data_IF_466495437586
#
_entry.id   IF_466495437586
#
_cell.length_a   1.000
_cell.length_b   1.000
_cell.length_c   1.000
_cell.angle_alpha   90.00
_cell.angle_beta   90.00
_cell.angle_gamma   90.00
#
_symmetry.space_group_name_H-M   'P 1'
#
loop_
_entity.id
_entity.type
_entity.pdbx_description
1 polymer ?
#
# COMPACT_ATOMS: atom_id res chain seq x y z
N UNK A 1 25.13 -11.10 -14.26
CA UNK A 1 23.53 -11.09 -14.54
C UNK A 1 22.85 -9.93 -14.66
N UNK A 2 22.23 -9.52 -15.62
CA UNK A 2 21.46 -8.33 -15.36
C UNK A 2 20.58 -8.15 -14.30
N UNK A 3 20.43 -7.81 -13.53
CA UNK A 3 19.66 -6.82 -12.47
C UNK A 3 17.46 -6.81 -13.94
N UNK A 4 17.07 -7.34 -13.19
CA UNK A 4 15.84 -7.45 -13.93
C UNK A 4 15.62 -5.79 -13.74
N UNK A 5 14.57 -5.06 -15.10
CA UNK A 5 14.41 -3.95 -14.88
C UNK A 5 13.65 -3.25 -13.66
N UNK A 6 12.73 -4.05 -13.49
CA UNK A 6 11.99 -3.89 -12.29
C UNK A 6 12.27 -3.96 -11.01
N UNK A 7 13.37 -4.59 -10.55
CA UNK A 7 13.76 -4.72 -9.52
C UNK A 7 14.68 -3.31 -9.06
N UNK A 8 14.94 -3.61 -7.77
CA UNK A 8 15.54 -2.17 -6.84
C UNK A 8 17.67 -2.37 -7.00
N UNK A 9 18.11 -1.73 -7.84
CA UNK A 9 19.32 -2.21 -7.62
C UNK A 9 20.07 -1.73 -5.68
N UNK A 10 20.76 -2.76 -5.16
CA UNK A 10 21.27 -2.92 -4.36
C UNK A 10 20.35 -3.15 -3.47
N UNK A 11 19.09 -3.51 -3.15
CA UNK A 11 18.34 -3.72 -2.44
C UNK A 11 17.91 -5.48 -2.34
N UNK A 12 18.18 -6.43 -1.91
CA UNK A 12 17.75 -7.84 -1.79
C UNK A 12 16.11 -8.00 -1.48
N UNK A 13 15.73 -8.55 -2.37
CA UNK A 13 13.81 -8.90 -2.42
C UNK A 13 14.09 -9.87 -1.17
N UNK A 14 12.56 -9.61 -0.22
CA UNK A 14 12.89 -10.74 0.28
C UNK A 14 11.61 -11.90 0.06
N UNK A 15 11.36 -11.71 -0.83
CA UNK A 15 10.32 -12.91 -1.72
C UNK A 15 10.73 -13.19 -2.85
N UNK A 16 10.42 -14.07 -3.88
CA UNK A 16 11.24 -14.22 -4.94
C UNK A 16 12.50 -14.37 -5.17
N UNK A 17 13.10 -14.38 -6.36
CA UNK A 17 14.13 -13.28 -6.72
C UNK A 17 14.55 -13.39 -8.33
N UNK A 18 15.14 -12.16 -8.76
CA UNK A 18 14.84 -11.64 -9.98
C UNK A 18 15.42 -13.23 -10.95
N UNK A 19 16.30 -14.11 -10.97
CA UNK A 19 16.60 -15.15 -11.67
C UNK A 19 15.31 -15.99 -11.70
N UNK A 20 14.50 -16.24 -10.70
CA UNK A 20 13.65 -16.91 -11.03
C UNK A 20 12.01 -15.84 -11.56
N UNK A 21 12.40 -14.74 -12.02
CA UNK A 21 11.36 -14.46 -12.39
C UNK A 21 9.87 -13.40 -11.81
N UNK A 22 10.53 -13.64 -10.42
CA UNK A 22 9.37 -12.57 -9.30
C UNK A 22 10.42 -12.01 -8.58
N UNK A 23 9.97 -10.94 -8.00
CA UNK A 23 10.83 -10.09 -6.73
C UNK A 23 9.51 -9.76 -5.91
N UNK A 24 9.53 -9.51 -4.86
CA UNK A 24 8.89 -8.99 -3.43
C UNK A 24 9.73 -8.07 -2.56
N UNK A 25 9.27 -6.66 -2.04
CA UNK A 25 9.58 -5.97 -1.33
C UNK A 25 8.41 -5.42 -0.15
N UNK A 26 9.26 -5.43 0.81
CA UNK A 26 8.37 -5.14 2.15
C UNK A 26 8.88 -3.40 1.80
N UNK A 27 7.57 -2.36 2.47
CA UNK A 27 7.96 -0.98 2.51
C UNK A 27 9.35 -0.55 3.13
N UNK A 28 9.41 -0.93 4.00
CA UNK A 28 10.83 -0.76 5.08
C UNK A 28 12.18 -0.84 4.37
N UNK A 29 12.49 -1.78 3.33
CA UNK A 29 13.23 -2.26 2.60
C UNK A 29 13.50 -1.09 1.83
N UNK A 30 12.88 -0.50 1.00
CA UNK A 30 12.37 0.60 0.48
C UNK A 30 12.15 1.97 1.04
N UNK A 31 11.96 2.35 2.48
CA UNK A 31 11.97 3.76 2.85
C UNK A 31 12.57 4.48 2.79
N UNK A 32 13.76 4.34 2.48
CA UNK A 32 15.13 5.40 2.40
C UNK A 32 15.48 5.67 1.14
N UNK A 33 14.57 4.76 -0.15
CA UNK A 33 14.67 5.52 -1.53
C UNK A 33 13.74 6.90 -1.69
N UNK A 34 14.39 7.38 -2.90
CA UNK A 34 13.89 8.74 -3.07
C UNK A 34 11.92 8.83 -2.91
N UNK A 35 11.84 7.90 -3.67
CA UNK A 35 10.26 7.90 -3.97
C UNK A 35 9.29 7.63 -3.15
N UNK A 36 9.65 6.71 -2.29
CA UNK A 36 9.27 5.99 -1.05
C UNK A 36 9.35 7.09 0.07
N UNK A 37 10.34 8.02 0.54
CA UNK A 37 10.87 8.93 1.48
C UNK A 37 10.10 10.23 1.06
N UNK A 38 10.12 10.27 -0.29
CA UNK A 38 9.19 11.38 -0.22
C UNK A 38 7.34 11.48 -0.13
N UNK A 39 6.77 10.25 0.35
CA UNK A 39 5.83 9.76 0.42
C UNK A 39 5.80 9.71 2.25
N UNK A 40 6.46 8.92 2.29
CA UNK A 40 6.37 8.79 3.99
C UNK A 40 6.73 10.00 4.61
N UNK A 41 7.54 11.07 4.49
CA UNK A 41 7.65 12.41 4.68
C UNK A 41 6.04 12.87 4.98
N UNK A 42 5.24 12.47 4.02
CA UNK A 42 4.47 13.44 3.99
C UNK A 42 2.56 13.13 4.37
N UNK A 43 3.28 12.03 4.74
CA UNK A 43 2.43 10.93 6.21
C UNK A 43 2.55 11.32 7.58
N UNK A 44 1.16 11.39 8.28
CA UNK A 44 0.95 11.51 9.54
C UNK A 44 1.63 11.03 10.28
N UNK A 45 2.85 11.26 11.11
CA UNK A 45 3.83 10.58 12.56
C UNK A 45 2.83 9.21 13.06
N UNK A 46 1.95 9.70 13.03
CA UNK A 46 0.98 8.36 13.17
C UNK A 46 -0.51 8.77 12.40
N UNK A 47 -0.61 7.32 11.80
CA UNK A 47 -2.99 6.97 11.01
C UNK A 47 -3.21 6.76 12.11
N UNK A 48 -4.61 7.12 12.66
CA UNK A 48 -5.41 6.45 13.08
C UNK A 48 -6.43 5.41 12.64
N UNK A 49 -6.46 4.50 13.30
CA UNK A 49 -7.24 3.21 13.10
C UNK A 49 -9.03 4.08 13.08
N UNK A 50 -9.65 3.57 12.07
CA UNK A 50 -11.09 4.00 12.08
C UNK A 50 -11.88 3.09 12.12
N UNK A 51 -11.78 1.20 12.47
CA UNK A 51 -12.21 0.10 12.26
C UNK A 51 -11.49 -0.60 13.24
N UNK A 52 -12.20 -1.17 14.33
CA UNK A 52 -11.35 -2.24 14.80
C UNK A 52 -12.39 -3.52 14.99
N UNK A 53 -11.39 -4.71 16.05
CA UNK A 53 -12.30 -5.76 15.99
C UNK A 53 -13.47 -5.91 16.77
N UNK A 54 -13.91 -4.73 17.47
CA UNK A 54 -14.79 -4.39 18.73
C UNK A 54 -15.19 -3.08 18.09
N UNK A 55 -16.35 -2.03 17.18
CA UNK A 55 -16.55 -1.36 16.73
C UNK A 55 -16.81 -0.40 17.95
N UNK A 56 -15.73 -0.25 18.87
CA UNK A 56 -15.77 0.69 20.19
C UNK A 56 -14.62 0.27 20.94
N UNK A 57 -13.91 1.32 20.63
CA UNK A 57 -13.56 2.51 21.68
C UNK A 57 -11.98 2.64 21.70
N UNK A 58 -10.99 1.87 20.94
CA UNK A 58 -9.74 2.66 21.23
C UNK A 58 -9.06 2.93 19.45
N UNK A 59 -8.85 4.28 19.40
CA UNK A 59 -7.91 5.00 18.37
C UNK A 59 -6.74 4.25 18.60
N UNK A 60 -6.36 3.13 17.50
CA UNK A 60 -4.85 2.81 17.70
C UNK A 60 -4.20 3.16 16.71
N UNK A 61 -3.12 4.22 17.01
CA UNK A 61 -2.46 4.96 16.17
C UNK A 61 -1.40 3.70 15.53
N UNK A 62 -1.27 3.89 14.08
CA UNK A 62 -0.02 3.19 13.68
C UNK A 62 1.05 4.52 12.78
N UNK A 63 2.09 4.26 13.45
CA UNK A 63 3.33 4.90 13.33
C UNK A 63 3.64 4.79 11.57
N UNK A 64 3.88 5.82 11.01
CA UNK A 64 4.12 5.75 9.59
C UNK A 64 5.63 4.76 9.73
N UNK A 65 6.22 4.51 10.18
CA UNK A 65 7.24 3.36 10.32
C UNK A 65 6.54 2.36 10.53
N UNK A 66 6.03 1.98 10.98
CA UNK A 66 5.19 0.60 11.22
C UNK A 66 4.15 0.06 10.49
N UNK A 67 3.30 1.13 9.93
CA UNK A 67 2.94 1.03 8.31
C UNK A 67 3.55 0.66 7.25
N UNK A 68 4.81 1.72 7.21
CA UNK A 68 5.97 1.07 5.59
C UNK A 68 6.42 -0.16 6.07
N UNK A 69 6.72 -1.02 7.59
CA UNK A 69 6.94 -1.75 7.39
C UNK A 69 6.05 -3.17 7.11
N UNK A 70 4.67 -2.70 7.47
CA UNK A 70 3.54 -3.80 7.32
C UNK A 70 2.89 -4.00 5.63
N UNK A 71 3.46 -3.16 4.78
CA UNK A 71 2.77 -3.13 3.22
C UNK A 71 4.09 -3.76 2.45
N UNK A 72 3.60 -4.57 1.45
CA UNK A 72 4.39 -5.24 0.20
C UNK A 72 3.63 -4.99 -1.42
N UNK A 73 4.95 -4.83 -1.88
CA UNK A 73 4.45 -5.12 -3.47
C UNK A 73 5.06 -6.56 -3.83
N UNK A 74 4.84 -7.02 -4.84
CA UNK A 74 5.69 -8.16 -5.69
C UNK A 74 5.23 -7.88 -7.25
N UNK A 75 6.14 -8.14 -8.23
CA UNK A 75 5.76 -8.41 -9.78
C UNK A 75 6.62 -9.17 -10.20
N UNK A 76 6.35 -10.13 -11.26
CA UNK A 76 7.76 -10.76 -12.29
C UNK A 76 7.85 -9.89 -13.71
N UNK A 77 6.65 -9.39 -13.47
CA UNK A 77 7.50 -7.92 -14.88
C UNK A 77 7.31 -6.92 -15.11
N UNK A 78 6.76 -5.90 -13.46
CA UNK A 78 7.04 -4.72 -13.49
C UNK A 78 5.84 -3.76 -14.13
N UNK A 79 4.95 -4.43 -14.69
CA UNK A 79 3.47 -4.20 -15.29
C UNK A 79 2.29 -4.66 -14.37
N UNK A 80 2.78 -5.62 -13.89
CA UNK A 80 1.85 -6.79 -13.46
C UNK A 80 2.25 -7.18 -11.74
N UNK A 81 1.35 -6.17 -11.00
CA UNK A 81 2.01 -6.32 -9.34
C UNK A 81 1.10 -6.70 -8.16
N UNK A 82 1.24 -7.34 -7.36
CA UNK A 82 0.95 -8.28 -6.29
C UNK A 82 0.84 -7.69 -5.24
N UNK A 83 -0.07 -6.99 -4.50
CA UNK A 83 0.12 -5.30 -3.42
C UNK A 83 -0.55 -6.29 -2.03
N UNK A 84 -0.18 -6.03 -0.86
CA UNK A 84 -0.31 -5.87 -0.06
C UNK A 84 -0.23 -5.28 1.57
N UNK A 85 -0.88 -5.80 2.68
CA UNK A 85 -0.85 -5.47 4.03
C UNK A 85 -0.55 -6.79 5.22
N UNK A 86 -0.46 -6.14 6.05
CA UNK A 86 -0.86 -7.27 7.31
C UNK A 86 -2.31 -6.47 8.01
N UNK A 87 -2.95 -7.49 8.79
CA UNK A 87 -4.25 -7.12 9.55
C UNK A 87 -4.55 -5.55 9.81
N UNK A 88 -3.30 -5.49 10.54
CA UNK A 88 -3.30 -4.10 11.31
C UNK A 88 -3.40 -2.41 10.23
N UNK A 89 -2.93 -2.95 8.86
CA UNK A 89 -3.41 -1.30 8.04
C UNK A 89 -4.83 -1.75 7.65
N UNK A 90 -5.24 -2.89 7.67
CA UNK A 90 -6.84 -3.00 7.67
C UNK A 90 -7.51 -2.54 7.90
N UNK A 91 -7.05 -1.83 9.50
CA UNK A 91 -8.21 -1.24 10.34
C UNK A 91 -8.20 0.56 9.98
N UNK A 92 -7.19 0.54 9.35
CA UNK A 92 -7.15 1.87 8.44
C UNK A 92 -8.02 2.61 7.13
N UNK A 93 -8.19 1.28 6.87
CA UNK A 93 -8.32 1.91 5.10
C UNK A 93 -9.62 0.35 4.48
N UNK A 94 -10.12 -0.79 5.84
CA UNK A 94 -11.10 -1.21 5.37
C UNK A 94 -12.09 -1.13 6.62
N UNK A 95 -13.21 -1.03 6.55
CA UNK A 95 -14.63 -0.91 6.79
C UNK A 95 -14.61 -3.16 7.22
N UNK A 96 -15.39 -3.05 8.52
CA UNK A 96 -15.77 -4.38 8.84
C UNK A 96 -16.71 -4.37 7.51
N UNK A 97 -16.78 -5.80 7.07
CA UNK A 97 -17.85 -6.54 6.36
C UNK A 97 -18.94 -5.98 6.25
N UNK A 98 -19.26 -5.04 4.88
CA UNK A 98 -21.00 -4.92 4.80
C UNK A 98 -21.08 -3.90 5.30
N UNK A 99 -20.21 -2.39 5.10
CA UNK A 99 -20.28 -1.54 5.78
C UNK A 99 -19.82 -0.08 5.03
N UNK A 100 -19.57 -0.40 3.98
CA UNK A 100 -19.18 0.82 2.72
C UNK A 100 -19.47 0.18 1.48
N UNK A 101 -20.16 0.59 0.17
CA UNK A 101 -20.73 0.49 -0.77
C UNK A 101 -19.74 0.25 -1.28
N UNK A 102 -18.55 1.07 -1.84
CA UNK A 102 -17.50 1.14 -2.22
C UNK A 102 -15.95 1.10 -1.92
N UNK A 103 -15.56 0.14 -2.50
CA UNK A 103 -13.60 0.01 -2.10
C UNK A 103 -12.89 0.91 -2.06
N UNK A 104 -12.75 2.09 -1.19
CA UNK A 104 -11.86 3.16 -1.14
C UNK A 104 -10.80 2.82 -1.34
N UNK A 105 -10.21 1.52 -1.17
CA UNK A 105 -8.60 1.20 -1.52
C UNK A 105 -8.26 1.14 -3.11
N UNK A 106 -9.08 0.11 -3.52
CA UNK A 106 -9.21 -0.53 -4.92
C UNK A 106 -9.34 0.83 -5.70
N UNK A 107 -10.17 1.82 -5.37
CA UNK A 107 -10.54 3.05 -6.32
C UNK A 107 -8.90 4.10 -6.02
N UNK A 108 -9.12 4.19 -4.96
CA UNK A 108 -7.74 5.22 -4.45
C UNK A 108 -6.29 4.35 -5.24
N UNK A 109 -6.07 3.43 -5.63
CA UNK A 109 -5.30 2.74 -6.28
C UNK A 109 -5.80 3.15 -7.65
N UNK A 110 -6.58 2.73 -8.19
CA UNK A 110 -7.16 2.89 -9.99
C UNK A 110 -6.88 4.31 -9.93
N UNK A 111 -6.98 5.06 -9.52
CA UNK A 111 -7.40 6.84 -9.68
C UNK A 111 -5.71 7.24 -9.79
N UNK A 112 -5.17 6.87 -9.37
CA UNK A 112 -3.70 7.27 -10.11
C UNK A 112 -3.20 7.22 -11.39
N UNK A 113 -2.21 8.43 -11.48
CA UNK A 113 -1.55 8.34 -13.26
C UNK A 113 -0.89 7.15 -13.28
N UNK A 114 -1.27 6.53 -14.46
CA UNK A 114 -0.49 5.41 -14.80
C UNK A 114 -0.80 3.75 -14.04
N UNK A 115 -1.89 4.03 -13.30
CA UNK A 115 -2.56 2.52 -13.08
C UNK A 115 -3.53 2.17 -14.08
N UNK A 116 -4.05 1.27 -14.77
CA UNK A 116 -4.67 1.11 -15.62
C UNK A 116 -6.25 0.26 -15.31
N UNK A 117 -5.65 -0.78 -13.80
CA UNK A 117 -6.40 -1.37 -13.27
C UNK A 117 -5.97 -1.98 -12.13
N UNK A 118 -6.99 -1.92 -11.18
CA UNK A 118 -6.73 -2.77 -9.61
C UNK A 118 -8.00 -3.36 -9.50
N UNK A 119 -7.77 -4.03 -8.63
CA UNK A 119 -8.45 -5.32 -8.16
C UNK A 119 -8.57 -5.71 -6.58
N UNK A 120 -9.53 -6.06 -6.08
CA UNK A 120 -9.40 -6.42 -4.31
C UNK A 120 -9.86 -7.55 -4.17
N UNK A 121 -8.91 -8.77 -4.63
CA UNK A 121 -9.26 -10.41 -4.38
C UNK A 121 -9.63 -11.11 -3.10
N UNK A 122 -8.72 -10.48 -2.15
CA UNK A 122 -8.68 -10.88 -1.03
C UNK A 122 -8.44 -9.80 -0.22
N UNK A 123 -8.64 -10.14 1.72
CA UNK A 123 -8.81 -9.19 2.42
C UNK A 123 -7.69 -8.06 2.58
N UNK A 124 -6.44 -8.66 1.87
CA UNK A 124 -5.31 -7.83 2.72
C UNK A 124 -4.68 -7.97 1.24
N UNK A 125 -4.86 -8.26 0.48
CA UNK A 125 -4.47 -8.69 -1.17
C UNK A 125 -5.31 -7.68 -2.31
N UNK A 126 -4.08 -7.17 -3.30
CA UNK A 126 -4.85 -6.24 -4.51
C UNK A 126 -3.59 -6.99 -5.55
N UNK A 127 -4.45 -6.90 -6.58
CA UNK A 127 -3.56 -7.09 -7.92
C UNK A 127 -3.40 -5.26 -8.14
N UNK A 128 -3.23 -5.09 -9.81
CA UNK A 128 -2.43 -4.16 -9.63
C UNK A 128 -1.72 -4.05 -11.24
N UNK A 129 -2.66 -3.30 -12.50
CA UNK A 129 -1.97 -3.44 -13.43
C UNK A 129 -1.69 -1.60 -13.83
N UNK A 130 -0.08 -1.97 -14.41
CA UNK A 130 0.44 -0.28 -14.84
C UNK A 130 0.32 -0.22 -16.02
N UNK A 131 0.13 0.78 -16.58
CA UNK A 131 0.64 1.54 -18.52
C UNK A 131 1.58 1.45 -18.62
N UNK A 132 2.64 1.92 -17.62
CA UNK A 132 3.77 1.39 -18.02
C UNK A 132 4.93 0.54 -17.17
N UNK A 133 6.44 0.25 -17.63
CA UNK A 133 7.41 -0.73 -16.39
C UNK A 133 7.50 -0.08 -15.19
N UNK A 134 7.25 -0.31 -13.90
CA UNK A 134 7.20 0.43 -12.81
C UNK A 134 8.96 -0.48 -11.92
N UNK A 135 9.37 0.58 -11.17
CA UNK A 135 10.29 -0.06 -10.46
C UNK A 135 9.55 -0.59 -8.90
N UNK A 136 9.58 -1.22 -8.41
CA UNK A 136 9.21 -1.59 -6.75
C UNK A 136 8.87 -0.66 -6.26
N UNK A 137 10.36 0.47 -5.66
CA UNK A 137 10.35 1.35 -5.39
C UNK A 137 9.26 2.61 -5.42
N UNK A 138 8.95 2.62 -7.16
CA UNK A 138 7.59 3.34 -7.49
C UNK A 138 6.59 2.98 -7.35
N UNK A 139 5.98 1.34 -7.19
CA UNK A 139 4.88 1.48 -6.81
C UNK A 139 4.76 0.95 -5.34
N UNK A 140 5.80 1.04 -4.98
CA UNK A 140 5.69 1.14 -3.24
C UNK A 140 5.06 2.54 -2.87
N UNK A 141 5.65 3.66 -3.36
CA UNK A 141 5.36 5.01 -3.21
C UNK A 141 3.85 5.12 -4.15
N UNK A 142 3.52 4.39 -5.02
CA UNK A 142 1.70 4.47 -5.06
C UNK A 142 1.14 3.83 -4.09
N UNK A 143 1.74 2.67 -3.74
CA UNK A 143 1.03 1.59 -2.84
C UNK A 143 0.64 2.69 -1.71
N UNK A 144 1.38 2.80 -1.01
CA UNK A 144 1.99 4.42 0.24
C UNK A 144 0.27 5.06 0.22
N UNK A 145 0.79 5.76 -1.12
CA UNK A 145 -0.37 6.71 -1.71
C UNK A 145 -1.97 6.82 -1.99
N UNK A 146 -1.81 5.57 -2.05
CA UNK A 146 -3.45 4.70 -1.95
C UNK A 146 -3.98 4.38 -0.44
N UNK A 147 -3.22 3.82 0.09
CA UNK A 147 -3.60 3.64 1.27
C UNK A 147 -3.67 4.55 2.39
N UNK A 148 -3.08 5.66 2.16
CA UNK A 148 -3.34 7.42 3.26
C UNK A 148 -4.62 7.85 2.39
N UNK A 149 -4.79 8.20 0.81
CA UNK A 149 -5.99 8.54 0.32
C UNK A 149 -7.46 7.81 0.59
N UNK A 150 -7.18 6.23 0.99
CA UNK A 150 -7.87 5.39 1.06
C UNK A 150 -8.70 5.72 2.87
N UNK A 151 -7.94 5.52 3.31
CA UNK A 151 -7.59 6.16 4.94
C UNK A 151 -8.41 7.95 4.97
N UNK A 152 -8.11 9.08 4.35
CA UNK A 152 -8.70 10.12 4.40
C UNK A 152 -10.17 10.09 3.75
N UNK A 153 -10.28 9.05 2.92
CA UNK A 153 -11.62 9.20 1.90
C UNK A 153 -12.45 8.04 3.20
N UNK A 154 -12.40 6.96 3.62
CA UNK A 154 -13.09 5.96 4.86
C UNK A 154 -13.60 7.29 6.09
N UNK A 155 -12.21 7.99 6.62
CA UNK A 155 -12.66 9.05 7.24
C UNK A 155 -13.92 10.26 7.24
N UNK A 156 -13.33 10.73 6.07
CA UNK A 156 -15.07 11.22 5.44
C UNK A 156 -16.01 10.48 5.33
N UNK A 157 -16.20 9.33 5.40
CA UNK A 157 -16.91 8.50 4.78
C UNK A 157 -18.46 8.13 6.46
N UNK A 158 -17.20 8.09 7.41
CA UNK A 158 -17.33 7.64 9.20
C UNK A 158 -17.76 9.11 9.59
N UNK A 159 -17.92 10.41 8.58
CA UNK A 159 -18.04 11.77 9.46
C UNK A 159 -16.89 11.84 10.40
N UNK A 160 -15.54 11.06 10.14
CA UNK A 160 -14.75 11.81 11.42
C UNK A 160 -13.78 12.43 10.94
N UNK A 161 -13.26 13.30 11.92
CA UNK A 161 -12.35 14.67 11.85
C UNK A 161 -11.10 13.63 12.16
N UNK A 162 -10.11 13.93 11.40
CA UNK A 162 -8.59 13.59 11.87
C UNK A 162 -7.73 14.38 12.02
N UNK A 163 -6.96 14.53 13.27
CA UNK A 163 -6.40 15.66 13.88
C UNK A 163 -5.53 15.71 13.15
N UNK A 164 -4.77 15.76 11.66
CA UNK A 164 -3.64 15.91 10.23
C UNK A 164 -4.83 16.53 9.26
#
# INVERSE_FOLDING_TARGET
MTSSPFAVPGVEPRSGSADQGSVGYRGDQLAGLPAVAAVVDRLPAELIALAGPAETREEYPISREALTAQVYVSTGNGLEWGLGFADEVGFLVQPSLGSIPEDVLEKALAEQPGVASAFHYDRESFEAETSELLRADEMMARWLTAIFTAHLAYARHLGRALPY
#
